data_IF_220292089681
#
_entry.id   IF_220292089681
#
_cell.length_a   1.000
_cell.length_b   1.000
_cell.length_c   1.000
_cell.angle_alpha   90.00
_cell.angle_beta   90.00
_cell.angle_gamma   90.00
#
_symmetry.space_group_name_H-M   'P 1'
#
loop_
_entity.id
_entity.type
_entity.pdbx_description
1 polymer ?
#
# COMPACT_ATOMS: atom_id res chain seq x y z
N UNK A 1 -20.64 2.94 14.52
CA UNK A 1 -21.94 3.12 13.50
C UNK A 1 -22.82 3.96 14.05
N UNK A 2 -23.76 4.09 13.07
CA UNK A 2 -24.90 4.60 13.61
C UNK A 2 -25.90 3.88 14.11
N UNK A 3 -26.76 4.32 15.10
CA UNK A 3 -27.45 3.70 16.08
C UNK A 3 -28.96 3.13 15.10
N UNK A 4 -28.80 3.44 13.96
CA UNK A 4 -29.44 2.75 13.20
C UNK A 4 -29.40 1.94 11.92
N UNK A 5 -27.58 2.11 12.04
CA UNK A 5 -27.23 1.19 10.74
C UNK A 5 -26.96 1.87 9.72
N UNK A 6 -27.53 3.00 9.43
CA UNK A 6 -27.18 3.67 8.18
C UNK A 6 -26.61 4.79 7.84
N UNK A 7 -25.79 4.55 6.74
CA UNK A 7 -24.78 5.96 6.66
C UNK A 7 -25.68 7.53 6.06
N UNK A 8 -25.53 8.87 6.92
CA UNK A 8 -26.27 9.37 6.21
C UNK A 8 -26.23 10.55 4.92
N UNK A 9 -26.82 10.52 3.81
CA UNK A 9 -26.85 11.47 3.39
C UNK A 9 -26.82 12.96 3.06
N UNK A 10 -26.44 13.74 2.22
CA UNK A 10 -25.79 14.91 1.97
C UNK A 10 -24.74 15.18 2.60
N UNK A 11 -23.87 14.08 2.52
CA UNK A 11 -22.61 14.06 3.49
C UNK A 11 -21.19 14.54 2.20
N UNK A 12 -20.34 14.93 2.50
CA UNK A 12 -19.33 15.26 1.79
C UNK A 12 -17.64 15.04 2.36
N UNK A 13 -16.85 13.91 1.88
CA UNK A 13 -16.18 12.44 2.44
C UNK A 13 -14.86 13.09 1.39
N UNK A 14 -13.91 14.23 2.18
CA UNK A 14 -12.56 14.72 1.60
C UNK A 14 -11.69 13.93 1.84
N UNK A 15 -10.96 12.95 0.80
CA UNK A 15 -10.41 11.75 0.55
C UNK A 15 -8.60 12.19 0.86
N UNK A 16 -8.26 13.50 1.13
CA UNK A 16 -7.33 14.06 0.31
C UNK A 16 -6.16 12.78 -0.63
N UNK A 17 -4.59 12.66 -0.38
CA UNK A 17 -4.42 11.72 -1.06
C UNK A 17 -4.61 9.99 -0.73
N UNK A 18 -5.49 10.16 0.13
CA UNK A 18 -5.58 8.30 0.72
C UNK A 18 -6.33 7.71 -0.12
N UNK A 19 -5.29 6.93 -0.51
CA UNK A 19 -6.16 5.35 -1.51
C UNK A 19 -7.13 4.55 -0.42
N UNK A 20 -6.75 4.65 0.20
CA UNK A 20 -8.09 3.44 0.62
C UNK A 20 -9.21 4.56 1.11
N UNK A 21 -9.43 5.73 1.59
CA UNK A 21 -10.62 6.39 1.73
C UNK A 21 -11.20 6.81 0.41
N UNK A 22 -10.32 6.87 -0.29
CA UNK A 22 -11.20 7.19 -2.00
C UNK A 22 -11.38 5.36 -2.44
N UNK A 23 -11.06 4.62 -1.95
CA UNK A 23 -11.65 2.60 -3.07
C UNK A 23 -12.23 2.49 -2.19
N UNK A 24 -12.19 2.68 -0.70
CA UNK A 24 -13.22 1.70 0.19
C UNK A 24 -14.09 2.30 0.62
N UNK A 25 -14.59 3.90 1.21
CA UNK A 25 -15.46 4.65 1.45
C UNK A 25 -16.15 4.56 0.68
N UNK A 26 -16.01 5.28 -0.97
CA UNK A 26 -17.67 4.99 -1.43
C UNK A 26 -18.33 3.88 -1.50
N UNK A 27 -17.62 2.45 -1.25
CA UNK A 27 -18.94 1.41 -0.79
C UNK A 27 -19.84 1.81 0.29
N UNK A 28 -19.10 2.08 0.96
CA UNK A 28 -20.46 2.71 2.25
C UNK A 28 -21.60 3.53 2.05
N UNK A 29 -21.33 4.50 0.88
CA UNK A 29 -22.31 5.22 0.10
C UNK A 29 -24.06 4.52 -0.29
N UNK A 30 -23.36 3.46 -0.51
CA UNK A 30 -24.59 2.48 -1.36
C UNK A 30 -25.57 2.29 -0.05
N UNK A 31 -25.42 2.37 1.50
CA UNK A 31 -26.09 2.51 2.46
C UNK A 31 -26.52 3.49 2.99
N UNK A 32 -26.43 4.40 2.67
CA UNK A 32 -26.91 5.82 2.82
C UNK A 32 -28.54 6.16 2.64
N UNK A 33 -29.11 6.95 2.94
CA UNK A 33 -29.75 7.62 3.47
C UNK A 33 -30.02 8.72 2.63
N UNK A 34 -29.30 9.20 1.55
CA UNK A 34 -29.10 9.40 0.37
C UNK A 34 -27.59 10.42 -0.36
N UNK A 35 -27.15 10.94 -1.51
CA UNK A 35 -26.24 11.27 -1.97
C UNK A 35 -25.01 11.52 -0.96
N UNK A 36 -24.10 11.17 -1.37
CA UNK A 36 -22.69 11.16 -0.67
C UNK A 36 -21.77 11.51 -1.77
N UNK A 37 -21.08 13.19 -1.31
CA UNK A 37 -20.08 13.46 -2.52
C UNK A 37 -18.41 12.96 -2.08
N UNK A 38 -17.84 12.82 -2.65
CA UNK A 38 -16.34 12.17 -2.76
C UNK A 38 -15.40 13.52 -3.44
N UNK A 39 -14.83 14.15 -2.55
CA UNK A 39 -13.76 15.31 -3.17
C UNK A 39 -12.43 14.99 -2.55
N UNK A 40 -11.00 15.28 -2.99
CA UNK A 40 -9.42 15.19 -2.14
C UNK A 40 -8.64 16.41 -2.82
N UNK A 41 -7.28 15.85 -2.77
CA UNK A 41 -6.24 17.06 -2.95
C UNK A 41 -6.32 16.83 -4.76
N UNK A 42 -5.99 17.80 -5.09
CA UNK A 42 -5.76 18.25 -6.62
C UNK A 42 -4.77 17.01 -7.73
N UNK A 43 -3.60 15.84 -6.75
CA UNK A 43 -2.98 14.85 -7.27
C UNK A 43 -3.75 13.81 -6.94
N UNK A 44 -4.98 13.80 -6.20
CA UNK A 44 -5.82 12.63 -5.87
C UNK A 44 -6.95 12.83 -7.59
N UNK A 45 -6.49 13.49 -8.00
CA UNK A 45 -7.65 13.69 -9.21
C UNK A 45 -6.98 12.78 -10.68
N UNK A 46 -5.90 12.74 -10.80
CA UNK A 46 -4.98 12.04 -11.40
C UNK A 46 -5.15 10.33 -11.07
N UNK A 47 -5.97 9.92 -10.18
CA UNK A 47 -5.63 8.63 -9.44
C UNK A 47 -6.83 8.05 -9.83
N UNK A 48 -6.91 6.55 -10.70
CA UNK A 48 -8.25 5.80 -10.82
C UNK A 48 -9.17 5.29 -10.03
N UNK A 49 -10.27 5.88 -10.63
CA UNK A 49 -11.35 5.19 -9.70
C UNK A 49 -12.70 4.50 -10.29
N UNK A 50 -12.06 4.20 -11.10
CA UNK A 50 -13.49 3.82 -12.41
C UNK A 50 -13.60 1.95 -11.88
N UNK A 51 -12.65 1.58 -11.69
CA UNK A 51 -13.27 0.36 -11.67
C UNK A 51 -14.19 -0.01 -10.55
N UNK A 52 -13.97 0.67 -9.40
CA UNK A 52 -14.73 0.46 -8.17
C UNK A 52 -16.26 1.02 -8.50
N UNK A 53 -16.14 2.35 -8.91
CA UNK A 53 -17.42 2.98 -9.33
C UNK A 53 -18.06 2.31 -10.60
N UNK A 54 -17.52 1.61 -10.99
CA UNK A 54 -18.43 0.39 -12.11
C UNK A 54 -19.19 -0.66 -11.59
N UNK A 55 -18.17 -1.14 -10.44
CA UNK A 55 -18.37 -1.96 -9.86
C UNK A 55 -20.00 -1.48 -8.97
N UNK A 56 -19.56 -0.55 -8.23
CA UNK A 56 -20.95 0.05 -7.30
C UNK A 56 -22.25 0.31 -8.34
N UNK A 57 -21.77 1.07 -9.61
CA UNK A 57 -22.81 0.73 -10.84
C UNK A 57 -23.78 -0.03 -10.94
N UNK A 58 -22.64 -1.39 -11.02
CA UNK A 58 -23.36 -3.11 -11.19
C UNK A 58 -24.36 -3.48 -10.23
N UNK A 59 -23.95 -2.42 -8.95
CA UNK A 59 -24.71 -2.39 -7.89
C UNK A 59 -26.08 -1.56 -7.56
N UNK A 60 -26.24 -0.75 -8.72
CA UNK A 60 -27.45 0.09 -8.85
C UNK A 60 -27.23 1.37 -7.79
N UNK A 61 -25.55 1.91 -7.86
CA UNK A 61 -25.71 3.19 -7.41
C UNK A 61 -25.73 3.74 -8.88
N UNK A 62 -25.73 5.62 -8.47
CA UNK A 62 -26.18 6.18 -9.71
C UNK A 62 -24.93 7.15 -9.23
N UNK A 63 -23.75 6.99 -10.32
CA UNK A 63 -23.00 7.64 -10.00
C UNK A 63 -22.69 9.07 -11.12
N UNK A 64 -22.66 10.22 -10.17
CA UNK A 64 -22.42 11.88 -11.09
C UNK A 64 -21.04 12.28 -11.17
N UNK A 65 -20.16 12.14 -12.01
CA UNK A 65 -18.66 12.98 -12.00
C UNK A 65 -18.83 14.41 -11.91
N UNK A 66 -18.25 15.26 -11.19
CA UNK A 66 -17.28 16.48 -11.39
C UNK A 66 -16.62 16.99 -11.94
N UNK A 67 -15.73 15.86 -12.85
CA UNK A 67 -14.49 16.33 -13.47
C UNK A 67 -14.29 15.23 -14.26
N UNK A 68 -13.64 14.48 -14.63
CA UNK A 68 -12.59 13.48 -15.78
C UNK A 68 -14.00 12.20 -15.10
N UNK A 69 -14.70 11.33 -15.92
CA UNK A 69 -15.29 10.65 -15.57
C UNK A 69 -13.65 9.09 -14.67
N UNK A 70 -14.74 8.20 -13.76
CA UNK A 70 -13.79 7.59 -12.87
C UNK A 70 -12.92 7.98 -12.06
N UNK A 71 -12.75 9.14 -11.84
CA UNK A 71 -11.79 10.23 -11.14
C UNK A 71 -12.72 11.44 -10.11
N UNK A 72 -11.90 11.64 -9.10
CA UNK A 72 -12.78 12.25 -7.87
C UNK A 72 -12.71 13.51 -9.02
N UNK A 73 -13.64 14.60 -8.81
CA UNK A 73 -14.36 14.96 -7.44
C UNK A 73 -15.67 13.81 -8.35
N UNK A 74 -16.64 13.21 -7.52
CA UNK A 74 -17.81 13.10 -8.10
C UNK A 74 -19.37 12.42 -6.82
N UNK A 75 -20.07 12.28 -7.43
CA UNK A 75 -21.26 11.90 -5.69
C UNK A 75 -21.84 11.03 -6.25
N UNK A 76 -22.07 9.71 -4.81
CA UNK A 76 -22.17 9.02 -5.29
C UNK A 76 -24.37 9.18 -4.88
N UNK A 77 -25.17 8.30 -5.57
CA UNK A 77 -26.70 8.44 -4.88
C UNK A 77 -27.12 6.75 -4.52
N UNK A 78 -27.28 6.20 -3.36
CA UNK A 78 -27.51 5.03 -3.50
C UNK A 78 -28.68 4.31 -4.12
N UNK A 79 -29.19 3.07 -4.77
CA UNK A 79 -29.84 2.45 -5.17
C UNK A 79 -31.22 2.47 -4.19
N UNK A 80 -32.48 2.70 -4.99
CA UNK A 80 -33.86 3.76 -4.29
C UNK A 80 -34.49 2.20 -3.41
N UNK A 81 -33.96 1.29 -4.38
CA UNK A 81 -34.47 -0.33 -3.29
C UNK A 81 -33.25 -1.14 -3.43
N UNK A 82 -33.03 -1.53 -2.18
CA UNK A 82 -32.20 -3.04 -2.40
C UNK A 82 -32.89 -4.28 -2.71
N UNK A 83 -32.70 -4.34 -4.19
CA UNK A 83 -33.65 -5.67 -4.36
C UNK A 83 -33.61 -6.92 -3.33
N UNK A 84 -34.46 -7.33 -2.69
CA UNK A 84 -34.10 -8.47 -1.93
C UNK A 84 -34.56 -9.57 -2.67
N UNK A 85 -32.78 -10.30 -2.88
CA UNK A 85 -32.31 -10.76 -3.77
C UNK A 85 -32.06 -12.28 -2.76
N UNK A 86 -32.42 -13.63 -2.86
CA UNK A 86 -31.88 -14.97 -2.73
C UNK A 86 -29.89 -15.44 -2.88
N UNK A 87 -30.08 -14.81 -4.34
CA UNK A 87 -28.48 -15.05 -5.26
C UNK A 87 -27.94 -14.10 -4.71
N UNK A 88 -26.52 -13.71 -5.17
CA UNK A 88 -25.26 -13.44 -4.98
C UNK A 88 -25.59 -12.43 -6.10
N UNK A 89 -25.20 -10.78 -5.80
CA UNK A 89 -25.30 -9.83 -6.57
C UNK A 89 -23.91 -10.30 -7.58
N UNK A 90 -23.73 -10.61 -9.26
CA UNK A 90 -22.73 -11.14 -9.54
C UNK A 90 -22.00 -9.51 -10.10
N UNK A 91 -21.38 -9.05 -9.51
CA UNK A 91 -20.40 -7.68 -10.43
C UNK A 91 -18.90 -8.19 -11.15
N UNK A 92 -18.67 -7.53 -12.65
CA UNK A 92 -16.98 -7.74 -13.15
C UNK A 92 -16.22 -6.51 -13.20
N UNK A 93 -15.08 -6.42 -13.00
CA UNK A 93 -14.13 -5.45 -12.81
C UNK A 93 -12.99 -5.62 -13.31
N UNK A 94 -11.86 -4.57 -13.77
CA UNK A 94 -10.84 -4.93 -14.30
C UNK A 94 -10.02 -4.22 -13.18
N UNK A 95 -9.29 -4.78 -12.24
CA UNK A 95 -8.58 -4.57 -11.31
C UNK A 95 -6.77 -4.61 -11.33
N UNK A 96 -6.66 -4.09 -12.96
CA UNK A 96 -5.06 -4.95 -13.11
C UNK A 96 -4.30 -3.49 -12.72
N UNK A 97 -4.95 -2.24 -12.58
CA UNK A 97 -4.27 -1.08 -11.84
C UNK A 97 -4.43 -0.93 -10.26
N UNK A 98 -4.93 -1.97 -9.95
CA UNK A 98 -4.60 -2.10 -8.29
C UNK A 98 -6.17 -3.02 -7.70
N UNK A 99 -5.46 -3.96 -6.19
CA UNK A 99 -5.68 -4.83 -5.56
C UNK A 99 -6.99 -4.19 -4.65
N UNK A 100 -6.98 -2.60 -4.71
CA UNK A 100 -7.56 -2.07 -3.67
C UNK A 100 -9.27 -1.90 -4.33
N UNK A 101 -9.59 -2.16 -5.80
CA UNK A 101 -10.56 -1.98 -6.33
C UNK A 101 -11.53 -3.27 -6.18
N UNK A 102 -10.96 -4.07 -5.84
CA UNK A 102 -11.09 -6.09 -5.26
C UNK A 102 -11.48 -5.39 -3.32
N UNK A 103 -10.59 -4.77 -3.31
CA UNK A 103 -10.81 -5.05 -1.58
C UNK A 103 -11.93 -4.08 -1.31
N UNK A 104 -12.12 -3.30 -1.79
CA UNK A 104 -13.12 -2.32 -1.39
C UNK A 104 -14.29 -2.63 -1.60
N UNK A 105 -14.60 -3.12 -2.80
CA UNK A 105 -15.86 -4.11 -3.15
C UNK A 105 -16.35 -5.46 -1.55
N UNK A 106 -15.03 -6.15 -2.03
CA UNK A 106 -15.40 -7.42 -0.97
C UNK A 106 -15.84 -6.59 0.81
N UNK A 107 -15.26 -5.63 1.23
CA UNK A 107 -15.36 -4.82 2.39
C UNK A 107 -17.49 -4.68 2.51
N UNK A 108 -17.61 -4.53 1.28
CA UNK A 108 -19.39 -3.95 1.36
C UNK A 108 -20.03 -5.20 0.92
N UNK A 109 -19.53 -6.33 0.97
CA UNK A 109 -20.01 -7.89 -0.07
C UNK A 109 -21.42 -8.17 1.06
N UNK A 110 -20.70 -8.14 1.94
CA UNK A 110 -21.64 -8.86 3.56
C UNK A 110 -22.97 -8.07 3.67
N UNK A 111 -23.09 -6.96 3.14
CA UNK A 111 -24.09 -5.91 3.28
C UNK A 111 -25.31 -5.93 2.31
N UNK A 112 -24.16 -6.32 0.72
CA UNK A 112 -25.31 -6.86 -0.11
C UNK A 112 -26.22 -7.80 -0.22
N UNK A 113 -27.39 -7.93 -0.47
CA UNK A 113 -28.61 -8.82 -0.41
C UNK A 113 -28.24 -9.91 -1.24
N UNK A 114 -28.05 -10.90 -0.69
CA UNK A 114 -27.77 -12.18 -1.24
C UNK A 114 -26.11 -11.89 -1.22
N UNK A 115 -25.40 -11.09 -0.80
CA UNK A 115 -24.20 -11.38 -1.30
C UNK A 115 -23.44 -10.66 -2.65
N UNK A 116 -22.27 -11.02 -2.56
CA UNK A 116 -21.33 -10.32 -3.73
C UNK A 116 -20.53 -11.73 -4.34
N UNK A 117 -20.84 -11.65 -5.81
CA UNK A 117 -19.99 -12.35 -6.13
C UNK A 117 -18.98 -11.63 -7.17
N UNK A 118 -18.04 -11.42 -7.30
CA UNK A 118 -16.71 -10.66 -7.90
C UNK A 118 -15.65 -11.06 -8.62
N UNK A 119 -16.02 -10.91 -10.01
CA UNK A 119 -14.91 -11.36 -11.41
C UNK A 119 -13.99 -9.87 -11.16
N UNK A 120 -12.74 -11.03 -11.49
CA UNK A 120 -11.64 -9.78 -12.15
C UNK A 120 -11.55 -10.55 -13.61
N UNK A 121 -11.82 -9.36 -14.64
CA UNK A 121 -11.44 -9.86 -15.85
C UNK A 121 -10.45 -9.20 -16.47
N UNK A 122 -9.31 -8.89 -15.76
CA UNK A 122 -7.89 -8.41 -15.89
C UNK A 122 -7.00 -9.60 -16.05
N UNK A 123 -5.96 -9.79 -16.81
CA UNK A 123 -4.93 -10.24 -17.06
C UNK A 123 -4.38 -10.35 -15.39
N UNK A 124 -3.85 -9.46 -15.18
CA UNK A 124 -3.26 -9.70 -13.98
C UNK A 124 -3.71 -9.13 -12.70
N UNK A 125 -3.60 -10.15 -11.06
CA UNK A 125 -4.15 -9.35 -10.35
C UNK A 125 -2.90 -8.67 -9.61
N UNK A 126 -2.64 -7.35 -9.47
CA UNK A 126 -1.54 -7.03 -8.55
C UNK A 126 -1.84 -6.86 -7.42
N UNK A 127 -0.69 -7.29 -6.29
CA UNK A 127 -0.64 -6.96 -4.96
C UNK A 127 -1.77 -8.13 -4.27
N UNK A 128 -1.81 -9.66 -4.81
CA UNK A 128 -2.59 -10.46 -4.10
C UNK A 128 -2.75 -10.87 -2.37
N UNK A 129 -1.57 -10.63 -1.97
CA UNK A 129 -1.44 -10.51 -0.87
C UNK A 129 -2.63 -9.32 0.29
N UNK A 130 -2.26 -8.29 -0.51
CA UNK A 130 -3.70 -7.04 -0.09
C UNK A 130 -5.25 -7.39 0.32
N UNK A 131 -5.60 -8.91 -1.32
CA UNK A 131 -6.30 -8.99 -1.36
C UNK A 131 -6.80 -10.40 0.34
N UNK A 132 -5.82 -11.46 -0.16
CA UNK A 132 -5.56 -11.90 1.06
C UNK A 132 -5.53 -11.51 2.18
N UNK A 133 -5.26 -10.18 2.90
CA UNK A 133 -5.32 -9.40 3.89
C UNK A 133 -6.69 -9.33 3.69
N UNK A 134 -6.97 -8.48 3.00
CA UNK A 134 -8.69 -8.15 3.37
C UNK A 134 -10.07 -9.52 3.40
N UNK A 135 -9.77 -10.68 2.75
CA UNK A 135 -10.14 -11.82 2.55
C UNK A 135 -10.08 -12.19 4.46
N UNK A 136 -8.57 -12.30 4.77
CA UNK A 136 -8.60 -12.78 6.37
C UNK A 136 -8.90 -11.26 7.44
N UNK A 137 -9.11 -10.06 7.13
CA UNK A 137 -9.82 -9.49 8.23
C UNK A 137 -11.44 -9.54 8.26
N UNK A 138 -12.19 -9.64 6.85
CA UNK A 138 -13.39 -10.26 6.90
C UNK A 138 -13.96 -11.72 7.64
N UNK A 139 -12.71 -13.20 7.59
CA UNK A 139 -12.96 -14.03 8.15
C UNK A 139 -12.72 -13.89 9.77
N UNK A 140 -11.79 -12.52 10.09
CA UNK A 140 -11.90 -12.44 11.54
C UNK A 140 -12.88 -11.54 12.24
N UNK A 141 -13.74 -11.14 11.30
CA UNK A 141 -15.31 -10.29 11.79
C UNK A 141 -16.49 -11.26 11.20
N UNK A 142 -15.80 -12.39 11.34
CA UNK A 142 -17.28 -13.52 10.82
C UNK A 142 -17.95 -13.31 9.94
N UNK A 143 -17.39 -12.59 8.79
CA UNK A 143 -18.02 -12.65 7.41
C UNK A 143 -17.45 -13.98 6.64
N UNK A 144 -18.40 -14.52 5.68
CA UNK A 144 -17.83 -15.55 5.25
C UNK A 144 -17.17 -15.40 3.79
N UNK A 145 -16.35 -15.75 3.29
CA UNK A 145 -15.58 -15.27 1.62
C UNK A 145 -15.34 -16.54 1.36
N UNK A 146 -15.70 -16.91 0.10
CA UNK A 146 -14.81 -17.89 -1.18
C UNK A 146 -13.99 -17.52 -1.64
N UNK A 147 -12.45 -17.48 -1.38
CA UNK A 147 -11.67 -17.08 -2.41
C UNK A 147 -11.33 -18.30 -3.63
N UNK A 148 -11.51 -18.11 -5.17
CA UNK A 148 -10.83 -18.61 -6.04
C UNK A 148 -10.06 -17.76 -6.97
N UNK A 149 -9.11 -18.09 -6.70
CA UNK A 149 -7.52 -17.14 -6.92
C UNK A 149 -7.10 -17.83 -8.46
N UNK A 150 -7.63 -18.74 -9.11
CA UNK A 150 -7.31 -19.37 -10.10
C UNK A 150 -8.29 -18.55 -11.24
N UNK A 151 -9.30 -18.97 -10.68
CA UNK A 151 -10.54 -18.12 -11.63
C UNK A 151 -10.65 -16.94 -11.46
N UNK A 152 -10.13 -16.22 -10.18
CA UNK A 152 -10.39 -14.74 -10.30
C UNK A 152 -11.46 -14.29 -9.64
N UNK A 153 -11.98 -15.09 -8.80
CA UNK A 153 -13.87 -14.81 -8.17
C UNK A 153 -13.93 -14.90 -6.78
N UNK A 154 -13.87 -14.00 -6.15
CA UNK A 154 -14.51 -14.17 -4.94
C UNK A 154 -16.11 -13.98 -4.42
N UNK A 155 -16.19 -14.47 -3.58
CA UNK A 155 -17.80 -14.95 -3.17
C UNK A 155 -17.88 -14.28 -2.06
N UNK A 156 -18.41 -13.21 -1.51
CA UNK A 156 -19.08 -13.08 0.11
C UNK A 156 -20.25 -13.10 0.26
N UNK A 157 -20.83 -14.30 1.51
CA UNK A 157 -21.79 -14.49 1.63
C UNK A 157 -22.47 -13.57 2.51
N UNK A 158 -23.82 -12.74 2.25
CA UNK A 158 -24.30 -12.19 3.06
C UNK A 158 -24.53 -12.32 5.11
N UNK A 159 -24.34 -11.17 5.76
CA UNK A 159 -24.42 -11.38 7.00
C UNK A 159 -24.08 -10.07 8.06
N UNK A 160 -24.01 -10.53 9.08
CA UNK A 160 -24.03 -9.28 10.06
C UNK A 160 -22.42 -9.22 10.23
N UNK A 161 -21.67 -8.63 10.25
CA UNK A 161 -20.21 -8.24 10.92
C UNK A 161 -20.08 -8.11 12.27
N UNK A 162 -19.01 -9.31 12.77
CA UNK A 162 -18.53 -9.37 13.88
C UNK A 162 -17.45 -8.95 14.71
N UNK A 163 -17.55 -7.89 15.19
CA UNK A 163 -15.85 -7.41 15.92
C UNK A 163 -15.70 -7.66 17.13
N UNK A 164 -14.88 -8.40 17.78
CA UNK A 164 -14.38 -8.48 19.00
C UNK A 164 -14.68 -7.05 19.75
N UNK A 165 -14.61 -6.60 20.99
CA UNK A 165 -14.84 -5.76 22.04
C UNK A 165 -13.62 -4.85 21.89
N UNK A 166 -12.91 -5.00 21.54
CA UNK A 166 -11.20 -4.34 21.24
C UNK A 166 -10.52 -4.98 20.11
N UNK A 167 -10.01 -4.40 19.03
CA UNK A 167 -9.14 -4.47 18.07
C UNK A 167 -7.79 -3.89 18.30
N UNK A 168 -6.82 -4.57 18.30
CA UNK A 168 -5.62 -4.02 17.80
C UNK A 168 -5.17 -4.33 16.98
N UNK A 169 -5.07 -3.15 16.00
CA UNK A 169 -3.92 -2.97 14.98
C UNK A 169 -3.04 -3.21 15.13
N UNK A 170 -2.50 -4.06 14.13
CA UNK A 170 -0.65 -4.26 13.97
C UNK A 170 0.08 -3.12 13.45
N UNK A 171 1.35 -2.93 13.55
CA UNK A 171 1.97 -2.21 13.74
C UNK A 171 2.47 -2.42 11.97
N UNK A 172 2.51 -1.30 11.42
CA UNK A 172 2.72 -0.87 9.51
C UNK A 172 4.13 -1.54 9.30
N UNK A 173 4.11 -2.58 8.76
CA UNK A 173 5.26 -3.35 8.80
C UNK A 173 6.30 -2.37 7.31
N UNK A 174 5.19 -2.08 6.54
CA UNK A 174 6.05 -1.16 5.42
C UNK A 174 6.46 0.39 6.02
N UNK A 175 6.23 0.66 6.83
CA UNK A 175 6.82 1.83 7.74
C UNK A 175 7.92 1.44 8.59
N UNK A 176 8.02 0.18 8.64
CA UNK A 176 9.23 -0.27 9.59
C UNK A 176 10.54 -0.46 8.51
N UNK A 177 10.08 -0.51 7.08
CA UNK A 177 11.19 -1.11 6.09
C UNK A 177 12.50 0.14 5.66
N UNK A 178 12.45 1.49 6.31
CA UNK A 178 13.12 2.27 6.07
C UNK A 178 14.23 2.47 7.68
N UNK A 179 13.75 2.09 8.88
CA UNK A 179 14.38 1.76 9.64
C UNK A 179 14.95 0.31 9.70
N UNK A 180 14.39 -0.88 9.49
CA UNK A 180 15.31 -1.94 9.72
C UNK A 180 16.40 -2.23 8.48
N UNK A 181 15.90 -1.60 6.93
CA UNK A 181 17.20 -1.01 6.24
C UNK A 181 18.66 -0.48 6.90
N UNK A 182 18.00 0.63 7.45
CA UNK A 182 19.38 1.38 7.99
C UNK A 182 20.37 0.27 8.53
N UNK A 183 20.13 -0.60 8.98
CA UNK A 183 20.84 -1.70 9.92
C UNK A 183 21.75 -1.89 8.60
N UNK A 184 21.52 -2.36 7.41
CA UNK A 184 22.04 -2.45 6.12
C UNK A 184 23.13 -1.25 5.70
N UNK A 185 22.69 -0.45 5.54
CA UNK A 185 23.15 0.52 5.05
C UNK A 185 24.11 1.24 5.72
N UNK A 186 23.80 1.86 7.39
CA UNK A 186 25.01 2.20 8.05
C UNK A 186 26.10 1.73 8.67
N UNK A 187 25.66 0.26 9.04
CA UNK A 187 25.92 -1.04 9.48
C UNK A 187 25.16 -0.54 11.58
N UNK A 188 25.65 -1.91 12.34
CA UNK A 188 24.94 -1.70 13.54
C UNK A 188 23.34 -2.45 13.52
N UNK A 189 22.99 -2.45 14.64
CA UNK A 189 21.49 -3.23 14.76
C UNK A 189 20.26 -2.37 15.26
N UNK A 190 19.42 -3.06 14.83
CA UNK A 190 18.61 -1.95 14.37
C UNK A 190 17.36 -2.93 15.48
N UNK A 191 16.18 -2.33 15.83
CA UNK A 191 14.98 -2.99 16.37
C UNK A 191 13.56 -2.37 16.48
N UNK A 192 12.46 -3.14 15.88
CA UNK A 192 11.58 -2.81 15.82
C UNK A 192 10.12 -3.57 16.73
N UNK A 193 9.86 -2.97 17.30
CA UNK A 193 8.96 -4.00 18.36
C UNK A 193 7.43 -4.19 17.95
N UNK A 194 6.84 -4.88 18.63
CA UNK A 194 5.35 -5.76 18.54
C UNK A 194 5.34 -6.49 16.96
N UNK A 195 6.84 -6.54 16.50
CA UNK A 195 6.45 -7.81 15.19
C UNK A 195 5.39 -8.65 15.09
N UNK A 196 4.89 -8.80 14.55
CA UNK A 196 3.70 -10.15 14.97
C UNK A 196 4.53 -11.64 14.64
N UNK A 197 3.98 -12.47 15.29
CA UNK A 197 4.63 -14.06 14.66
C UNK A 197 4.60 -14.28 13.60
N UNK A 198 2.67 -14.33 12.97
CA UNK A 198 2.34 -14.52 11.77
C UNK A 198 1.66 -13.04 11.29
N UNK A 199 1.61 -12.82 10.25
CA UNK A 199 1.31 -11.48 9.50
C UNK A 199 0.90 -11.85 8.03
N UNK A 200 -1.01 -11.24 7.26
CA UNK A 200 -0.88 -11.05 6.48
C UNK A 200 -0.45 -9.89 5.52
N UNK A 201 0.14 -9.14 6.50
CA UNK A 201 0.80 -7.76 5.47
C UNK A 201 2.10 -7.78 4.59
N UNK A 202 2.19 -7.80 3.56
CA UNK A 202 3.59 -7.98 2.76
C UNK A 202 4.69 -7.57 3.23
N UNK A 203 4.41 -6.43 3.65
CA UNK A 203 5.81 -5.73 4.76
C UNK A 203 6.64 -6.87 5.64
N UNK A 204 5.75 -8.52 6.20
CA UNK A 204 5.88 -9.43 7.03
C UNK A 204 7.16 -10.11 5.82
N UNK A 205 7.65 -10.17 4.80
CA UNK A 205 8.59 -10.63 3.70
C UNK A 205 9.90 -9.67 4.00
N UNK A 206 9.89 -8.57 4.51
CA UNK A 206 10.89 -7.30 4.81
C UNK A 206 11.96 -8.45 5.36
N UNK A 207 11.79 -9.21 6.73
CA UNK A 207 13.34 -9.75 7.20
C UNK A 207 13.77 -10.56 6.44
N UNK A 208 13.06 -11.80 5.54
CA UNK A 208 13.62 -12.48 4.62
C UNK A 208 14.34 -11.65 3.00
N UNK A 209 14.10 -10.57 3.12
CA UNK A 209 14.43 -9.90 2.07
C UNK A 209 16.22 -8.71 2.36
N UNK A 210 16.00 -8.63 3.63
CA UNK A 210 17.19 -8.28 4.27
C UNK A 210 18.36 -9.42 3.97
N UNK A 211 17.50 -10.92 5.20
CA UNK A 211 18.57 -11.61 5.12
C UNK A 211 19.60 -11.79 3.58
N UNK A 212 18.76 -12.19 2.83
CA UNK A 212 19.29 -11.93 1.27
C UNK A 212 20.01 -11.11 1.00
N UNK A 213 20.17 -9.75 1.66
CA UNK A 213 21.08 -8.98 1.07
C UNK A 213 22.22 -8.90 2.19
N UNK A 214 22.18 -10.05 2.87
CA UNK A 214 23.13 -9.61 3.88
C UNK A 214 23.06 -9.71 5.19
N UNK A 215 21.67 -8.68 5.90
CA UNK A 215 21.49 -9.15 6.64
C UNK A 215 21.73 -9.98 7.97
N UNK A 216 22.07 -10.28 9.60
CA UNK A 216 21.59 -10.86 10.36
C UNK A 216 20.71 -10.69 10.80
N UNK A 217 19.03 -11.44 11.05
CA UNK A 217 17.84 -11.09 11.31
C UNK A 217 17.49 -12.46 12.70
N UNK A 218 16.90 -11.74 13.33
CA UNK A 218 16.28 -12.09 14.83
C UNK A 218 15.09 -11.80 15.39
N UNK A 219 14.35 -12.45 16.43
CA UNK A 219 13.08 -12.07 16.73
C UNK A 219 13.06 -12.53 18.17
N UNK A 220 14.15 -11.57 18.84
CA UNK A 220 14.10 -11.57 20.53
C UNK A 220 12.67 -11.52 20.93
N UNK A 221 12.13 -11.71 22.06
CA UNK A 221 11.49 -11.24 23.07
C UNK A 221 11.82 -10.76 24.21
N UNK A 222 11.57 -9.88 24.78
CA UNK A 222 12.03 -8.27 25.66
C UNK A 222 10.83 -8.11 26.21
N UNK A 223 10.64 -8.34 27.86
CA UNK A 223 9.67 -7.84 28.39
C UNK A 223 8.13 -8.36 27.67
N UNK A 224 8.18 -9.20 27.26
CA UNK A 224 7.12 -9.65 26.46
C UNK A 224 6.76 -9.30 24.84
N UNK A 225 7.54 -8.34 24.93
CA UNK A 225 7.38 -7.78 23.24
C UNK A 225 8.17 -8.52 22.63
N UNK A 226 7.88 -8.66 21.11
CA UNK A 226 8.60 -9.51 20.32
C UNK A 226 8.93 -8.46 19.67
N UNK A 227 10.23 -8.27 19.14
CA UNK A 227 10.90 -7.44 18.33
C UNK A 227 11.34 -8.46 16.79
N UNK A 228 11.50 -7.71 15.83
CA UNK A 228 11.99 -7.87 14.64
C UNK A 228 13.58 -7.38 14.64
N UNK A 229 14.58 -7.71 14.78
CA UNK A 229 15.92 -7.51 14.92
C UNK A 229 16.90 -7.50 13.81
N UNK A 230 17.29 -6.63 13.18
CA UNK A 230 17.99 -6.25 11.88
C UNK A 230 19.62 -6.02 12.57
N UNK A 231 21.05 -7.11 11.99
CA UNK A 231 21.85 -6.30 12.52
C UNK A 231 22.60 -6.73 10.84
N UNK A 232 23.50 -5.62 10.56
CA UNK A 232 24.34 -5.55 9.48
C UNK A 232 25.78 -4.90 9.73
N UNK A 233 26.14 -5.11 9.01
CA UNK A 233 27.90 -4.74 8.78
C UNK A 233 28.34 -3.55 7.66
N UNK A 234 27.21 -3.09 7.48
CA UNK A 234 27.86 -2.09 5.98
C UNK A 234 28.04 -2.59 4.63
N UNK A 235 27.96 -3.83 4.55
CA UNK A 235 28.06 -4.48 3.11
C UNK A 235 26.43 -5.00 2.47
N UNK A 236 26.26 -4.73 1.41
CA UNK A 236 24.85 -5.01 0.56
C UNK A 236 25.15 -5.87 -0.49
N UNK A 237 24.50 -6.70 -0.61
CA UNK A 237 24.21 -7.83 -1.17
C UNK A 237 23.56 -7.20 -2.48
N UNK A 238 23.95 -7.57 -3.79
CA UNK A 238 22.61 -7.26 -4.83
C UNK A 238 21.88 -8.79 -4.85
N UNK A 239 20.91 -8.69 -5.40
CA UNK A 239 19.88 -9.79 -5.79
C UNK A 239 19.91 -10.33 -7.18
N UNK A 240 20.13 -9.71 -8.77
CA UNK A 240 20.21 -10.09 -9.99
C UNK A 240 18.74 -9.63 -10.21
N UNK A 241 17.55 -11.28 -10.41
CA UNK A 241 16.33 -10.91 -10.77
C UNK A 241 15.75 -11.04 -9.71
N UNK A 242 14.71 -9.69 -8.95
CA UNK A 242 14.48 -9.65 -7.47
C UNK A 242 12.80 -9.54 -7.62
N UNK A 243 12.09 -10.73 -7.88
CA UNK A 243 10.42 -10.34 -8.02
C UNK A 243 9.93 -9.49 -6.56
N UNK A 244 9.26 -9.11 -6.55
CA UNK A 244 8.82 -7.69 -5.59
C UNK A 244 7.14 -7.78 -5.64
N UNK A 245 6.38 -8.41 -6.64
CA UNK A 245 5.13 -8.61 -7.00
C UNK A 245 4.37 -9.05 -5.90
N UNK A 246 4.75 -9.55 -4.94
CA UNK A 246 3.91 -9.58 -3.59
C UNK A 246 4.00 -8.48 -2.72
N UNK A 247 5.37 -8.15 -2.81
CA UNK A 247 5.51 -7.05 -1.70
C UNK A 247 6.55 -5.41 -2.31
N UNK A 248 5.09 -5.14 -3.65
CA UNK A 248 5.39 -3.20 -4.24
C UNK A 248 6.04 -2.64 -3.33
N UNK A 249 4.79 -2.12 -2.42
CA UNK A 249 4.97 -1.21 -1.12
C UNK A 249 6.46 -0.88 -0.52
N UNK A 250 7.41 -1.79 -0.30
CA UNK A 250 8.60 -1.98 0.29
C UNK A 250 9.64 -1.52 -0.57
N UNK A 251 9.23 -1.70 -1.87
CA UNK A 251 10.56 -1.36 -3.11
C UNK A 251 11.11 -0.14 -3.13
N UNK A 252 10.50 1.16 -2.47
CA UNK A 252 11.52 2.56 -2.39
C UNK A 252 12.58 2.31 -1.50
N UNK A 253 12.22 1.94 0.05
CA UNK A 253 13.46 1.11 0.90
C UNK A 253 14.26 -0.04 0.36
N UNK A 254 13.60 -0.62 -0.46
CA UNK A 254 14.71 -1.92 -0.89
C UNK A 254 15.47 -1.35 -2.22
N UNK A 255 15.12 -0.04 -2.83
CA UNK A 255 15.81 0.91 -3.73
C UNK A 255 17.00 1.40 -2.92
N UNK A 256 16.19 1.95 -1.97
CA UNK A 256 17.92 3.08 -0.72
C UNK A 256 18.62 1.84 -1.07
N UNK A 257 18.60 1.03 -0.37
CA UNK A 257 19.55 -0.22 0.27
C UNK A 257 20.64 -0.71 -0.88
N UNK A 258 19.66 -0.77 -2.21
CA UNK A 258 20.36 -1.56 -3.13
C UNK A 258 21.57 -0.64 -3.97
N UNK A 259 21.11 0.93 -3.31
CA UNK A 259 21.87 1.83 -4.30
C UNK A 259 23.33 1.61 -3.94
N UNK A 260 23.93 0.80 -2.54
CA UNK A 260 24.76 0.71 -2.02
C UNK A 260 25.62 -1.21 -2.09
N UNK A 261 24.32 -1.49 -2.98
CA UNK A 261 24.91 -3.33 -3.40
C UNK A 261 26.14 -3.12 -3.71
N UNK A 262 26.93 -4.90 -3.76
CA UNK A 262 28.23 -5.22 -4.50
C UNK A 262 27.78 -5.18 -6.16
N UNK A 263 26.59 -5.67 -6.53
CA UNK A 263 26.18 -6.13 -7.78
C UNK A 263 24.96 -5.72 -8.31
N UNK A 264 24.36 -5.73 -9.58
CA UNK A 264 23.21 -5.60 -9.92
C UNK A 264 22.12 -5.38 -9.71
N UNK A 265 21.05 -5.27 -9.38
CA UNK A 265 19.46 -5.98 -8.73
C UNK A 265 18.87 -5.69 -10.27
N UNK A 266 17.90 -5.96 -10.52
CA UNK A 266 16.53 -5.80 -11.22
C UNK A 266 15.52 -6.22 -10.44
N UNK A 267 14.61 -5.05 -9.70
CA UNK A 267 13.41 -5.65 -9.14
C UNK A 267 12.32 -5.61 -10.49
N UNK A 268 11.88 -6.44 -10.45
CA UNK A 268 10.62 -6.87 -11.08
C UNK A 268 9.36 -7.10 -10.29
N UNK A 269 7.99 -7.15 -11.45
CA UNK A 269 6.84 -7.09 -10.67
C UNK A 269 6.27 -6.12 -9.82
N UNK A 270 6.44 -4.93 -10.32
CA UNK A 270 5.90 -3.31 -9.39
C UNK A 270 5.67 -2.40 -10.65
N UNK A 271 5.61 -2.42 -11.87
CA UNK A 271 5.46 -1.85 -12.94
C UNK A 271 3.65 -0.68 -12.19
N UNK A 272 2.84 -1.96 -11.19
CA UNK A 272 1.54 -0.86 -11.13
C UNK A 272 1.73 0.17 -9.70
N UNK A 273 3.46 0.44 -9.38
CA UNK A 273 3.38 1.52 -8.84
C UNK A 273 4.07 2.79 -9.63
N UNK A 274 3.97 3.02 -10.45
CA UNK A 274 3.57 4.07 -11.26
C UNK A 274 2.00 4.62 -10.83
N UNK A 275 1.03 4.62 -10.59
CA UNK A 275 -0.09 4.58 -10.68
C UNK A 275 -0.41 4.67 -9.22
N UNK A 276 0.54 4.75 -8.45
CA UNK A 276 0.66 5.40 -6.85
C UNK A 276 0.87 6.86 -6.64
N UNK A 277 0.86 7.39 -5.32
CA UNK A 277 1.48 8.77 -4.96
C UNK A 277 1.21 9.41 -5.93
N UNK A 278 2.70 9.18 -6.77
CA UNK A 278 3.28 9.93 -8.03
C UNK A 278 3.83 8.38 -8.98
N UNK A 279 4.39 8.60 -9.70
CA UNK A 279 5.08 7.25 -10.73
C UNK A 279 6.53 7.34 -10.02
N UNK A 280 6.41 6.14 -8.94
CA UNK A 280 7.48 5.86 -8.06
C UNK A 280 8.69 5.39 -8.61
N UNK A 281 8.10 4.57 -9.82
CA UNK A 281 9.57 3.67 -10.99
C UNK A 281 10.48 5.14 -11.31
N UNK A 282 9.88 6.12 -11.64
CA UNK A 282 10.52 7.47 -12.07
C UNK A 282 11.21 7.89 -11.59
N UNK A 283 10.44 8.30 -10.27
CA UNK A 283 10.88 8.78 -9.36
C UNK A 283 12.20 8.69 -8.70
N UNK A 284 12.37 7.13 -8.50
CA UNK A 284 12.98 6.09 -7.98
C UNK A 284 14.35 6.32 -8.89
N UNK A 285 13.98 6.19 -10.28
CA UNK A 285 15.37 6.57 -11.10
C UNK A 285 15.80 7.53 -11.33
N UNK A 286 15.18 8.87 -11.29
CA UNK A 286 15.61 10.35 -11.03
C UNK A 286 16.28 10.61 -10.25
N UNK A 287 15.79 10.29 -8.91
CA UNK A 287 16.67 10.78 -7.54
C UNK A 287 17.74 9.96 -6.96
N UNK A 288 18.08 8.46 -7.96
CA UNK A 288 18.88 7.30 -7.55
C UNK A 288 20.38 8.30 -8.52
N UNK A 289 19.65 9.12 -10.14
CA UNK A 289 20.92 9.18 -10.92
C UNK A 289 20.52 10.75 -10.43
N UNK A 290 20.41 11.66 -9.16
CA UNK A 290 20.42 12.90 -8.62
C UNK A 290 21.34 12.79 -7.71
N UNK A 291 21.61 11.46 -7.03
CA UNK A 291 22.87 11.51 -6.20
C UNK A 291 24.23 10.45 -7.09
N UNK A 292 24.26 10.57 -8.28
CA UNK A 292 25.13 10.02 -8.83
C UNK A 292 24.99 8.49 -9.17
N UNK A 293 24.14 8.05 -8.62
CA UNK A 293 23.96 6.33 -8.48
C UNK A 293 23.21 6.53 -10.05
N UNK A 294 23.12 4.85 -10.20
CA UNK A 294 22.88 4.45 -11.75
C UNK A 294 21.90 3.28 -11.64
N UNK A 295 20.29 3.85 -12.28
CA UNK A 295 19.46 3.12 -12.28
C UNK A 295 18.85 3.79 -13.63
N UNK A 296 17.71 2.42 -14.06
CA UNK A 296 16.91 2.29 -15.23
C UNK A 296 15.43 1.85 -15.04
N UNK A 297 14.26 2.55 -15.36
CA UNK A 297 13.12 2.05 -15.79
C UNK A 297 13.15 0.83 -16.51
N UNK A 298 12.43 -0.27 -16.13
CA UNK A 298 12.12 -1.36 -17.06
C UNK A 298 10.52 -1.55 -16.75
N UNK A 299 9.86 -2.20 -18.04
CA UNK A 299 8.45 -2.00 -18.13
C UNK A 299 7.84 -2.62 -16.79
N UNK A 300 7.95 -3.20 -16.11
CA UNK A 300 7.71 -3.49 -15.07
C UNK A 300 8.94 -3.55 -13.69
N UNK A 301 9.42 -2.82 -13.64
CA UNK A 301 10.45 -3.07 -12.36
C UNK A 301 11.91 -1.45 -12.98
N UNK A 302 12.56 -1.77 -11.54
CA UNK A 302 13.44 -0.61 -12.11
C UNK A 302 14.93 -2.03 -11.37
N UNK A 303 16.02 -1.48 -12.58
CA UNK A 303 16.92 -1.79 -12.67
C UNK A 303 17.94 -0.87 -11.79
N UNK A 304 18.79 -1.64 -10.55
CA UNK A 304 19.84 -0.44 -10.05
C UNK A 304 21.12 -0.87 -10.18
N UNK A 305 22.08 -0.04 -10.64
CA UNK A 305 23.73 -0.77 -11.19
C UNK A 305 24.46 0.22 -10.20
N UNK A 306 25.46 -0.78 -9.44
CA UNK A 306 26.15 -0.07 -8.41
C UNK A 306 27.55 0.52 -9.20
N UNK A 307 27.39 1.69 -8.77
CA UNK A 307 28.51 2.82 -8.96
C UNK A 307 29.55 2.75 -7.38
N UNK A 308 30.37 3.07 -7.79
CA UNK A 308 31.88 3.25 -7.36
C UNK A 308 31.35 4.55 -5.96
N UNK A 309 31.68 4.50 -4.75
CA UNK A 309 31.40 5.55 -3.43
C UNK A 309 31.16 6.75 -3.88
N UNK A 310 32.91 7.05 -4.84
CA UNK A 310 33.20 8.61 -5.28
C UNK A 310 32.26 9.15 -6.14
N UNK A 311 31.35 8.08 -6.64
CA UNK A 311 30.39 8.78 -7.57
C UNK A 311 29.37 9.34 -7.08
N UNK A 312 28.58 9.14 -6.05
CA UNK A 312 27.66 9.15 -5.07
C UNK A 312 28.07 10.82 -4.28
N UNK A 313 27.30 11.64 -4.34
CA UNK A 313 27.32 12.99 -3.87
C UNK A 313 25.68 13.34 -3.42
N UNK A 314 25.97 14.81 -2.26
CA UNK A 314 24.94 15.27 -1.81
C UNK A 314 24.14 16.16 -2.79
N UNK A 315 22.65 16.12 -2.41
CA UNK A 315 21.58 16.54 -3.34
C UNK A 315 20.68 17.08 -2.70
N UNK A 316 19.76 18.16 -2.85
CA UNK A 316 18.22 18.06 -2.32
C UNK A 316 17.36 17.07 -3.12
N UNK A 317 17.27 16.24 -2.81
CA UNK A 317 15.85 14.89 -3.01
C UNK A 317 14.69 15.64 -3.16
N UNK A 318 13.84 15.43 -4.25
CA UNK A 318 12.53 15.52 -4.37
C UNK A 318 11.70 14.28 -3.69
N UNK A 319 10.64 14.93 -3.22
CA UNK A 319 9.78 13.66 -2.07
C UNK A 319 8.75 13.44 -3.49
N UNK A 320 8.54 14.23 -4.14
CA UNK A 320 7.22 13.86 -4.91
C UNK A 320 5.29 13.95 -4.31
N UNK A 321 5.75 14.40 -2.98
CA UNK A 321 4.37 14.98 -2.16
C UNK A 321 4.23 12.56 -2.13
N UNK A 322 4.79 12.25 -1.86
CA UNK A 322 4.96 10.42 -1.86
C UNK A 322 5.95 10.53 -0.21
N UNK A 323 5.35 9.90 0.43
CA UNK A 323 6.04 9.38 1.96
C UNK A 323 7.46 8.69 1.88
N UNK A 324 7.37 7.76 1.09
CA UNK A 324 7.85 6.26 0.50
C UNK A 324 9.20 7.47 -0.19
N UNK A 325 9.42 8.29 -0.56
CA UNK A 325 10.54 8.80 -1.51
C UNK A 325 11.02 9.72 -0.49
N UNK A 326 10.33 10.30 0.90
CA UNK A 326 10.79 11.08 1.90
C UNK A 326 11.83 10.18 2.42
N UNK A 327 11.23 8.72 2.92
CA UNK A 327 12.09 7.71 4.16
C UNK A 327 13.32 7.29 2.92
N UNK A 328 12.75 6.92 1.63
CA UNK A 328 14.04 6.57 0.27
C UNK A 328 15.30 7.39 0.64
N UNK A 329 14.67 8.85 0.37
CA UNK A 329 15.95 9.87 0.62
C UNK A 329 16.64 10.23 2.14
N UNK A 330 15.65 9.44 3.08
CA UNK A 330 16.32 9.86 4.28
C UNK A 330 17.36 8.83 4.62
N UNK A 331 17.26 7.34 4.00
CA UNK A 331 18.09 6.35 3.54
C UNK A 331 19.07 6.40 3.10
N UNK A 332 19.43 7.11 2.09
CA UNK A 332 20.27 7.63 1.54
C UNK A 332 21.18 8.60 2.13
N UNK A 333 20.82 9.38 3.04
CA UNK A 333 21.31 10.21 4.15
C UNK A 333 22.31 9.72 4.61
N UNK A 334 21.89 8.58 5.31
CA UNK A 334 23.17 7.74 5.98
C UNK A 334 24.48 7.16 5.31
N UNK A 335 24.96 6.84 4.36
CA UNK A 335 25.95 7.26 3.72
C UNK A 335 26.52 8.35 2.61
N UNK A 336 25.66 8.75 2.29
CA UNK A 336 25.76 10.11 1.33
C UNK A 336 25.39 11.26 2.14
N UNK A 337 26.77 12.02 3.00
CA UNK A 337 26.97 13.08 4.05
C UNK A 337 26.21 14.20 2.90
N UNK A 338 25.17 14.96 3.53
CA UNK A 338 24.49 16.26 2.93
C UNK A 338 23.47 15.90 2.14
N UNK A 339 22.95 14.90 2.55
CA UNK A 339 21.71 14.71 1.27
C UNK A 339 20.34 15.61 2.37
N UNK A 340 19.76 16.07 1.52
CA UNK A 340 18.71 17.10 2.03
C UNK A 340 17.29 16.61 1.39
N UNK A 341 16.08 16.30 2.31
CA UNK A 341 15.15 16.19 1.91
C UNK A 341 14.06 17.36 1.85
N UNK A 342 13.42 17.41 0.86
CA UNK A 342 12.78 18.33 0.76
C UNK A 342 11.33 17.88 1.09
N UNK A 343 10.60 18.49 1.37
CA UNK A 343 9.03 18.60 2.29
C UNK A 343 8.94 17.39 2.47
N UNK A 344 9.95 17.07 3.90
CA UNK A 344 9.78 15.61 5.06
C UNK A 344 8.43 15.27 5.29
N UNK A 345 7.80 16.54 5.46
CA UNK A 345 6.63 16.62 6.18
C UNK A 345 4.77 15.45 5.07
N UNK A 346 6.01 15.11 4.21
CA UNK A 346 4.92 14.11 3.37
C UNK A 346 5.10 12.72 4.16
N UNK A 347 5.54 12.65 5.28
CA UNK A 347 5.86 11.25 5.85
C UNK A 347 4.86 11.30 6.86
N UNK A 348 3.80 12.67 7.04
CA UNK A 348 2.76 12.76 8.15
C UNK A 348 1.83 11.61 7.87
N UNK A 349 1.60 11.54 6.18
CA UNK A 349 0.54 10.47 6.05
C UNK A 349 0.23 9.04 6.74
N UNK A 350 1.65 8.22 6.86
CA UNK A 350 1.42 7.34 7.31
C UNK A 350 2.54 7.03 8.57
N UNK A 351 2.83 8.02 9.16
CA UNK A 351 3.99 8.19 9.83
C UNK A 351 4.25 9.55 10.73
N UNK A 352 3.06 10.38 10.81
CA UNK A 352 3.38 11.68 11.65
C UNK A 352 4.92 11.79 12.10
N UNK A 353 5.58 11.28 13.22
CA UNK A 353 6.32 11.10 14.09
C UNK A 353 8.03 10.58 13.50
N UNK A 354 8.10 10.44 11.94
CA UNK A 354 9.22 10.19 11.71
C UNK A 354 10.30 10.60 11.73
N UNK A 355 10.44 11.81 11.50
CA UNK A 355 11.97 12.65 11.72
C UNK A 355 11.90 12.58 13.00
N UNK A 356 11.55 12.34 14.13
CA UNK A 356 11.61 11.79 16.07
C UNK A 356 12.04 11.02 16.00
N UNK A 357 11.29 9.82 15.51
CA UNK A 357 11.82 8.11 15.31
C UNK A 357 13.07 8.12 14.71
N UNK A 358 13.29 8.39 13.42
CA UNK A 358 14.15 8.63 12.87
C UNK A 358 15.71 9.26 13.31
N UNK A 359 15.19 10.61 14.15
CA UNK A 359 16.67 10.80 14.70
C UNK A 359 17.22 10.41 15.91
N UNK A 360 16.83 9.59 16.62
CA UNK A 360 15.89 8.62 18.07
C UNK A 360 17.16 7.20 17.68
N UNK A 361 16.61 6.85 16.65
CA UNK A 361 17.18 5.48 15.99
C UNK A 361 18.98 6.19 16.13
N UNK A 362 18.91 6.98 15.55
CA UNK A 362 20.40 7.06 15.07
C UNK A 362 21.71 7.64 16.16
N UNK A 363 20.84 7.62 17.45
CA UNK A 363 21.78 7.87 18.61
C UNK A 363 21.98 6.67 19.52
#
# INVERSE_FOLDING_TARGET
>A
PPSDGRFHGGTKVFCGLAGTVMRFVPGLAMFADGPVAFDGDEQAYARPMKPVLDGLEQLGACIEYHGEEGRLPFTITPPQTVSQCAEPSVVSIDSSGSSQFISGLLLIGSRVPGGLELHHTGEKTPSLPHIRMTVADLHGSGVRVNADEHARVWTVQPGAVQLPETVTVEPDLSNAAPFLGAALIAGGTVRVPHWPESTTQPGGMLPGYLERMGAEISFPVIDDVRYCEVTGNGHVSGLGDFDLTAAGEIAPSLAAILVFADKPTRMIGIGHLRGHETNRLEALANEITRVGGAAHELPDGLEITPVSANHLRPSVMETYADHRMATFAAMLGLRIKGIQVKNVATTAKTLPNFVDLWNDMLV
#
